data_IF_124070023350
#
_entry.id   IF_124070023350
#
_cell.length_a   1.000
_cell.length_b   1.000
_cell.length_c   1.000
_cell.angle_alpha   90.00
_cell.angle_beta   90.00
_cell.angle_gamma   90.00
#
_symmetry.space_group_name_H-M   'P 1'
#
loop_
_entity.id
_entity.type
_entity.pdbx_description
1 polymer ?
#
# COMPACT_ATOMS: atom_id res chain seq x y z
N UNK A 1 26.59 -12.64 -56.36
CA UNK A 1 26.32 -13.44 -54.67
C UNK A 1 26.61 -12.34 -53.79
N UNK A 2 25.47 -11.62 -53.21
CA UNK A 2 25.65 -10.86 -51.80
C UNK A 2 24.05 -11.14 -51.42
N UNK A 3 23.76 -11.72 -50.39
CA UNK A 3 22.19 -12.37 -49.64
C UNK A 3 22.78 -11.48 -48.85
N UNK A 4 21.68 -10.54 -48.51
CA UNK A 4 21.62 -9.58 -47.51
C UNK A 4 20.88 -10.05 -46.44
N UNK A 5 21.04 -10.76 -45.02
CA UNK A 5 19.94 -11.25 -44.03
C UNK A 5 20.11 -10.18 -43.08
N UNK A 6 18.73 -9.54 -43.53
CA UNK A 6 18.18 -8.55 -42.54
C UNK A 6 17.30 -9.39 -40.87
N UNK A 7 18.53 -9.74 -39.98
CA UNK A 7 17.96 -10.14 -39.01
C UNK A 7 16.86 -9.19 -37.97
N UNK A 8 16.09 -9.43 -38.11
CA UNK A 8 14.67 -8.59 -37.51
C UNK A 8 15.04 -9.15 -35.62
N UNK A 9 15.41 -7.94 -34.91
CA UNK A 9 15.34 -8.85 -33.67
C UNK A 9 14.14 -8.02 -32.48
N UNK A 10 13.19 -8.78 -32.51
CA UNK A 10 11.74 -8.13 -32.45
C UNK A 10 11.92 -8.43 -30.60
N UNK A 11 12.42 -7.19 -30.20
CA UNK A 11 12.72 -7.11 -28.42
C UNK A 11 10.97 -7.20 -28.07
N UNK A 12 10.64 -8.35 -27.39
CA UNK A 12 9.16 -8.24 -26.87
C UNK A 12 9.50 -7.56 -25.69
N UNK A 13 9.27 -6.37 -25.09
CA UNK A 13 9.10 -5.59 -23.68
C UNK A 13 7.86 -5.82 -23.49
N UNK A 14 8.17 -6.82 -22.32
CA UNK A 14 6.98 -7.28 -21.22
C UNK A 14 7.14 -6.39 -20.17
N UNK A 15 6.42 -4.69 -20.35
CA UNK A 15 6.12 -3.81 -19.62
C UNK A 15 5.12 -4.55 -18.11
N UNK A 16 5.57 -4.81 -17.70
CA UNK A 16 4.29 -4.84 -16.25
C UNK A 16 4.29 -3.97 -15.85
N UNK A 17 3.01 -3.79 -16.81
CA UNK A 17 1.89 -2.31 -16.91
C UNK A 17 0.99 -2.70 -15.58
N UNK A 18 1.40 -2.40 -14.25
CA UNK A 18 -0.20 -2.36 -13.25
C UNK A 18 -1.07 -2.32 -13.94
N UNK A 19 -1.74 -3.18 -13.69
CA UNK A 19 -3.61 -3.16 -14.50
C UNK A 19 -4.00 -2.21 -13.55
N UNK A 20 -4.97 -1.45 -14.25
CA UNK A 20 -5.37 -0.22 -13.60
C UNK A 20 -7.27 -0.76 -12.62
N UNK A 21 -7.29 0.18 -11.31
CA UNK A 21 -7.92 -0.23 -10.25
C UNK A 21 -9.44 -0.23 -11.32
N UNK A 22 -9.68 -1.73 -11.31
CA UNK A 22 -10.98 -1.60 -12.15
C UNK A 22 -12.65 -1.76 -11.21
N UNK A 23 -13.39 -0.67 -11.72
CA UNK A 23 -14.59 -0.40 -10.96
C UNK A 23 -16.41 -0.66 -11.81
N UNK A 24 -16.62 -1.53 -11.62
CA UNK A 24 -17.62 -1.37 -12.28
C UNK A 24 -19.08 -1.55 -11.30
N UNK A 25 -19.91 -0.49 -12.13
CA UNK A 25 -21.16 0.00 -11.03
C UNK A 25 -20.74 0.69 -9.88
N UNK A 26 -20.23 1.12 -9.54
CA UNK A 26 -19.74 2.10 -8.62
C UNK A 26 -18.85 0.75 -7.67
N UNK A 27 -18.40 -0.01 -7.64
CA UNK A 27 -18.39 -1.09 -6.85
C UNK A 27 -16.03 -1.08 -7.27
N UNK A 28 -15.94 -1.62 -6.47
CA UNK A 28 -14.42 -2.39 -6.86
C UNK A 28 -15.04 -3.50 -7.68
N UNK A 29 -14.09 -3.71 -8.50
CA UNK A 29 -13.92 -5.17 -9.63
C UNK A 29 -12.96 -5.80 -9.42
N UNK A 30 -12.03 -7.22 -8.90
CA UNK A 30 -11.05 -7.68 -8.99
C UNK A 30 -11.07 -8.25 -10.52
N UNK A 31 -9.94 -7.99 -10.68
CA UNK A 31 -9.73 -9.12 -12.07
C UNK A 31 -10.14 -10.61 -11.85
N UNK A 32 -9.94 -11.16 -12.78
CA UNK A 32 -10.49 -12.82 -12.74
C UNK A 32 -9.39 -13.50 -12.38
N UNK A 33 -9.56 -13.96 -11.63
CA UNK A 33 -8.32 -14.88 -10.63
C UNK A 33 -7.75 -13.88 -9.33
N UNK A 34 -7.98 -12.60 -8.96
CA UNK A 34 -7.71 -11.90 -8.43
C UNK A 34 -8.33 -11.44 -6.96
N UNK A 35 -7.85 -10.88 -6.55
CA UNK A 35 -8.71 -10.05 -4.76
C UNK A 35 -8.02 -8.87 -4.89
N UNK A 36 -8.81 -7.48 -4.30
CA UNK A 36 -8.30 -6.70 -3.88
C UNK A 36 -7.83 -6.45 -2.57
N UNK A 37 -6.95 -5.96 -2.13
CA UNK A 37 -6.46 -5.74 -0.67
C UNK A 37 -6.78 -4.17 -0.13
N UNK A 38 -7.27 -3.18 0.38
CA UNK A 38 -7.15 -2.15 0.78
C UNK A 38 -6.32 -2.04 2.10
N UNK A 39 -5.56 -1.42 1.67
CA UNK A 39 -4.64 -1.03 3.16
C UNK A 39 -4.19 0.65 3.22
N UNK A 40 -4.50 1.47 4.60
CA UNK A 40 -3.89 2.65 4.24
C UNK A 40 -2.24 2.83 5.33
N UNK A 41 -1.09 3.54 4.80
CA UNK A 41 0.01 3.16 4.96
C UNK A 41 -0.01 4.96 5.30
N UNK A 42 -0.21 5.36 6.98
CA UNK A 42 0.04 6.93 6.87
C UNK A 42 1.61 6.61 8.64
N UNK A 43 1.58 8.27 8.51
CA UNK A 43 2.77 8.35 8.73
C UNK A 43 2.85 9.81 9.57
N UNK A 44 3.31 9.98 10.80
CA UNK A 44 4.26 11.09 10.95
C UNK A 44 5.53 11.13 11.99
N UNK A 45 6.14 12.68 11.65
CA UNK A 45 7.40 12.39 11.54
C UNK A 45 8.65 13.76 12.33
N UNK A 46 9.00 13.67 12.91
CA UNK A 46 9.81 15.24 12.71
C UNK A 46 10.62 15.94 11.59
N UNK A 47 10.93 14.96 10.98
CA UNK A 47 11.32 14.91 9.19
C UNK A 47 10.30 15.41 8.54
N UNK A 48 9.50 16.50 8.09
CA UNK A 48 8.19 16.99 7.24
C UNK A 48 8.68 17.02 6.08
N UNK A 49 10.02 17.13 6.00
CA UNK A 49 10.53 16.92 4.40
C UNK A 49 11.12 16.05 3.77
N UNK A 50 11.95 14.65 4.20
CA UNK A 50 12.15 13.73 3.60
C UNK A 50 11.40 12.23 4.19
N UNK A 51 10.64 12.17 5.39
CA UNK A 51 10.04 10.60 5.79
C UNK A 51 9.19 10.18 4.87
N UNK A 52 9.42 8.82 4.98
CA UNK A 52 9.12 7.99 4.14
C UNK A 52 8.86 6.52 5.41
N UNK A 53 7.46 5.91 4.82
CA UNK A 53 7.47 4.87 5.42
C UNK A 53 7.31 3.82 4.20
N UNK A 54 7.36 1.98 5.12
CA UNK A 54 7.24 0.93 3.83
C UNK A 54 6.79 -0.03 4.53
N UNK A 55 5.69 -0.85 4.12
CA UNK A 55 5.25 -1.98 4.41
C UNK A 55 5.26 -3.13 3.51
N UNK A 56 5.82 -4.50 4.12
CA UNK A 56 6.45 -5.61 3.46
C UNK A 56 4.97 -6.34 3.40
N UNK A 57 4.84 -6.97 2.36
CA UNK A 57 3.39 -7.96 2.55
C UNK A 57 4.47 -9.13 1.76
N UNK A 58 4.12 -10.13 2.55
CA UNK A 58 4.96 -11.96 1.87
C UNK A 58 3.15 -12.64 1.56
N UNK A 59 3.32 -13.38 0.46
CA UNK A 59 2.40 -13.98 0.08
C UNK A 59 2.88 -14.53 -1.21
N UNK A 60 1.91 -15.45 -1.64
CA UNK A 60 2.29 -17.05 -2.69
C UNK A 60 3.08 -16.44 -3.65
N UNK A 61 3.41 -15.06 -4.33
CA UNK A 61 3.92 -14.79 -5.64
C UNK A 61 4.83 -13.46 -5.31
N UNK A 62 5.49 -14.08 -3.89
CA UNK A 62 6.52 -13.06 -3.21
C UNK A 62 6.10 -11.65 -2.47
N UNK A 63 7.44 -11.20 -2.60
CA UNK A 63 7.34 -9.61 -1.24
C UNK A 63 6.54 -9.10 -2.50
N UNK A 64 5.51 -7.97 -1.88
CA UNK A 64 4.81 -6.64 -1.67
C UNK A 64 5.52 -5.87 -1.30
N UNK A 65 5.88 -4.39 -1.18
CA UNK A 65 6.32 -3.86 -1.16
C UNK A 65 5.66 -2.32 -1.32
N UNK A 66 4.89 -1.64 -0.27
CA UNK A 66 4.15 -0.45 -0.23
C UNK A 66 4.79 0.31 0.46
N UNK A 67 4.53 1.64 -0.38
CA UNK A 67 5.26 3.19 0.04
C UNK A 67 4.40 4.13 0.83
N UNK A 68 4.88 4.49 1.83
CA UNK A 68 4.01 6.42 1.93
C UNK A 68 5.23 7.59 2.11
N UNK A 69 5.17 8.97 1.54
CA UNK A 69 5.96 9.45 1.70
C UNK A 69 5.22 10.69 2.61
N UNK A 70 5.75 11.31 3.62
CA UNK A 70 5.25 12.87 4.13
C UNK A 70 5.03 13.97 3.47
N UNK A 71 5.65 13.79 2.14
CA UNK A 71 6.23 15.16 1.35
C UNK A 71 5.07 14.67 0.68
N UNK A 72 4.38 13.46 -0.38
CA UNK A 72 3.80 13.66 -1.58
C UNK A 72 2.75 12.86 -1.33
N UNK A 73 2.22 12.35 -0.16
CA UNK A 73 1.35 11.61 -0.37
C UNK A 73 0.10 12.07 0.63
N UNK A 74 -0.86 12.41 0.65
CA UNK A 74 -1.94 12.92 1.71
C UNK A 74 -3.37 11.98 1.43
N UNK A 75 -4.24 11.61 2.50
CA UNK A 75 -5.44 10.70 2.18
C UNK A 75 -6.18 11.67 2.76
N UNK A 76 -7.11 12.14 1.24
CA UNK A 76 -8.48 12.84 1.75
C UNK A 76 -9.29 12.70 2.77
N UNK A 77 -9.84 13.26 3.25
CA UNK A 77 -10.58 13.37 4.46
C UNK A 77 -11.91 14.45 4.42
N UNK A 78 -13.50 13.60 4.92
CA UNK A 78 -14.27 15.21 4.69
C UNK A 78 -13.69 15.72 6.09
N UNK A 79 -13.23 15.85 7.64
CA UNK A 79 -12.84 16.08 8.56
C UNK A 79 -11.50 16.39 8.47
N UNK A 80 -10.45 15.12 8.72
CA UNK A 80 -8.79 15.86 8.66
C UNK A 80 -8.26 14.67 7.80
N UNK A 81 -7.46 15.48 6.52
CA UNK A 81 -6.74 14.88 5.87
C UNK A 81 -5.69 14.01 7.09
N UNK A 82 -5.20 12.79 6.71
CA UNK A 82 -4.04 12.01 6.79
C UNK A 82 -2.70 11.74 5.69
N UNK A 83 -1.39 12.22 6.40
CA UNK A 83 -0.08 11.82 5.82
C UNK A 83 -0.14 10.69 5.62
N UNK A 84 0.44 10.17 3.76
CA UNK A 84 0.09 8.85 3.94
C UNK A 84 -0.22 8.77 2.58
N UNK A 85 -0.23 7.36 2.18
CA UNK A 85 -0.70 6.49 0.91
C UNK A 85 -1.70 5.25 1.15
N UNK A 86 -3.21 5.49 0.22
CA UNK A 86 -3.82 4.68 0.36
C UNK A 86 -3.68 3.49 -0.56
N UNK A 87 -3.78 2.17 -0.50
CA UNK A 87 -2.91 1.31 -1.39
C UNK A 87 -4.21 0.32 -1.45
N UNK A 88 -4.68 0.49 -2.79
CA UNK A 88 -5.11 -1.17 -3.55
C UNK A 88 -4.39 -1.58 -4.12
N UNK A 89 -4.25 -3.10 -3.58
CA UNK A 89 -3.74 -4.46 -4.65
C UNK A 89 -4.66 -5.21 -4.75
N UNK A 90 -4.16 -5.18 -6.28
CA UNK A 90 -4.20 -6.61 -7.04
C UNK A 90 -3.86 -7.69 -6.39
N UNK A 91 -4.28 -8.98 -5.73
CA UNK A 91 -3.49 -9.81 -5.00
C UNK A 91 -3.85 -11.06 -5.69
N UNK A 92 -3.01 -12.08 -6.05
CA UNK A 92 -3.47 -13.48 -6.02
C UNK A 92 -4.28 -13.98 -5.29
N UNK A 93 -4.73 -15.08 -5.18
CA UNK A 93 -5.64 -15.74 -3.73
C UNK A 93 -4.66 -16.30 -3.27
N UNK A 94 -4.77 -16.46 -1.54
CA UNK A 94 -4.29 -17.46 -0.84
C UNK A 94 -3.59 -16.78 -0.02
N UNK A 95 -2.76 -16.86 1.34
CA UNK A 95 -2.21 -16.68 2.68
C UNK A 95 -1.19 -15.64 2.27
N UNK A 96 -1.52 -14.15 2.80
CA UNK A 96 -0.84 -12.95 2.98
C UNK A 96 -0.18 -13.02 4.45
N UNK A 97 1.48 -12.57 4.98
CA UNK A 97 1.54 -11.83 5.83
C UNK A 97 2.22 -10.82 5.80
N UNK A 98 1.61 -9.42 6.94
CA UNK A 98 2.06 -8.28 6.65
C UNK A 98 3.09 -8.56 7.88
N UNK A 99 4.53 -8.54 7.61
CA UNK A 99 5.93 -8.63 7.81
C UNK A 99 6.56 -8.27 8.87
N UNK A 100 6.61 -6.48 8.36
CA UNK A 100 6.97 -5.54 8.84
C UNK A 100 6.62 -4.34 8.22
N UNK A 101 6.85 -3.16 9.55
CA UNK A 101 6.69 -2.12 8.27
C UNK A 101 8.28 -0.90 8.68
N UNK A 102 8.96 -0.16 8.24
CA UNK A 102 9.69 0.40 8.19
C UNK A 102 9.54 2.04 7.66
N UNK A 103 10.22 2.53 8.82
CA UNK A 103 10.43 4.00 8.58
C UNK A 103 12.10 4.39 8.32
N UNK A 104 11.81 5.75 7.52
CA UNK A 104 13.40 6.64 6.80
C UNK A 104 13.25 7.50 7.13
N UNK A 105 13.90 8.39 7.90
CA UNK A 105 13.12 9.81 8.38
C UNK A 105 14.83 10.40 8.99
N UNK A 106 15.19 12.09 8.41
CA UNK A 106 16.45 12.59 9.12
C UNK A 106 16.27 13.10 10.64
N UNK A 107 17.09 13.70 11.01
CA UNK A 107 17.02 14.31 12.40
C UNK A 107 18.52 15.07 12.65
N UNK A 108 18.32 16.27 13.03
CA UNK A 108 19.76 17.00 13.40
C UNK A 108 19.89 16.66 14.89
N UNK A 109 21.10 15.72 15.18
CA UNK A 109 21.99 15.66 16.47
C UNK A 109 23.16 16.84 16.72
N UNK A 110 23.49 17.22 17.79
CA UNK A 110 24.47 17.84 18.00
C UNK A 110 24.80 18.72 16.66
N UNK A 111 24.06 19.24 15.90
CA UNK A 111 24.54 20.48 14.88
C UNK A 111 24.29 19.52 13.56
N UNK A 112 24.75 17.87 13.79
CA UNK A 112 24.75 17.06 12.34
C UNK A 112 23.28 16.66 11.79
N UNK A 113 23.28 16.54 10.66
CA UNK A 113 22.19 15.83 10.11
C UNK A 113 22.41 14.25 10.64
N UNK A 114 21.13 13.23 10.65
CA UNK A 114 21.70 12.23 11.22
C UNK A 114 20.51 11.07 10.02
N UNK A 115 20.52 9.84 9.93
CA UNK A 115 19.71 9.36 9.16
C UNK A 115 19.35 8.16 9.88
N UNK A 116 17.96 8.24 10.07
CA UNK A 116 17.25 6.87 10.88
C UNK A 116 16.48 6.02 9.76
N UNK A 117 16.60 4.78 10.30
CA UNK A 117 15.96 3.87 9.66
C UNK A 117 15.70 2.25 10.61
N UNK A 118 14.10 2.63 11.20
CA UNK A 118 13.36 2.00 11.83
C UNK A 118 12.77 1.27 11.54
N UNK A 119 12.85 -0.25 12.06
CA UNK A 119 11.98 -1.72 11.58
C UNK A 119 11.30 -2.09 12.30
N UNK A 120 9.75 -2.26 12.23
CA UNK A 120 9.03 -2.42 13.42
C UNK A 120 8.28 -3.79 12.74
N UNK A 121 8.23 -4.79 13.84
CA UNK A 121 7.29 -6.11 13.34
C UNK A 121 6.19 -6.18 13.51
N UNK A 122 5.32 -6.52 12.48
CA UNK A 122 3.85 -7.12 12.82
C UNK A 122 3.30 -8.10 12.84
N UNK A 123 3.97 -8.82 11.85
CA UNK A 123 3.25 -10.68 11.84
C UNK A 123 2.10 -10.73 11.62
N UNK A 124 1.40 -10.13 11.30
CA UNK A 124 0.39 -9.98 10.57
C UNK A 124 -0.21 -10.79 9.68
N UNK A 125 -1.08 -12.10 9.83
CA UNK A 125 -1.77 -12.89 8.90
C UNK A 125 -2.84 -12.75 8.29
N UNK A 126 -3.48 -12.35 6.63
CA UNK A 126 -4.72 -12.08 6.23
C UNK A 126 -4.76 -13.53 5.06
N UNK A 127 -6.07 -13.57 4.61
CA UNK A 127 -6.41 -14.72 3.40
C UNK A 127 -7.52 -13.96 2.33
N UNK A 128 -6.70 -13.96 1.47
CA UNK A 128 -7.68 -13.17 0.35
C UNK A 128 -8.23 -14.28 -0.46
N UNK A 129 -9.52 -14.52 -1.37
CA UNK A 129 -10.07 -15.32 -2.09
C UNK A 129 -10.26 -14.55 -3.70
N UNK A 130 -10.42 -15.02 -4.90
CA UNK A 130 -10.59 -14.46 -5.90
C UNK A 130 -12.02 -14.47 -5.57
N UNK A 131 -12.21 -12.91 -6.79
CA UNK A 131 -13.32 -11.89 -6.56
C UNK A 131 -13.72 -11.46 -5.17
N UNK A 132 -12.68 -11.52 -4.46
CA UNK A 132 -12.92 -10.81 -2.73
C UNK A 132 -12.04 -9.41 -2.65
N UNK A 133 -12.71 -8.28 -2.45
CA UNK A 133 -12.40 -7.15 -2.00
C UNK A 133 -12.37 -6.94 -0.71
N UNK A 134 -11.12 -6.92 -0.05
CA UNK A 134 -10.50 -6.65 1.57
C UNK A 134 -10.37 -5.27 1.95
N UNK A 135 -10.77 -4.92 3.39
CA UNK A 135 -9.86 -3.72 3.56
C UNK A 135 -9.04 -4.42 4.77
N UNK A 136 -8.06 -3.78 4.80
CA UNK A 136 -7.02 -4.30 6.05
C UNK A 136 -6.88 -3.42 6.98
N UNK A 137 -7.51 -2.26 7.11
CA UNK A 137 -7.64 -0.90 8.10
C UNK A 137 -6.01 -0.19 7.56
N UNK A 138 -5.70 0.39 8.84
CA UNK A 138 -4.51 1.68 8.66
C UNK A 138 -3.18 0.87 9.59
N UNK A 139 -1.98 1.04 8.34
CA UNK A 139 -0.62 0.53 9.61
C UNK A 139 -0.29 2.07 9.67
N UNK A 140 -0.03 2.76 10.61
CA UNK A 140 0.07 3.95 11.22
C UNK A 140 1.84 3.64 11.85
N UNK A 141 2.44 4.54 11.15
CA UNK A 141 4.05 4.58 11.65
C UNK A 141 4.10 6.18 12.59
N UNK A 142 4.43 6.49 14.04
CA UNK A 142 4.73 7.49 14.77
C UNK A 142 6.46 7.21 14.96
N UNK A 143 7.33 8.27 13.51
CA UNK A 143 8.60 8.57 13.34
C UNK A 143 9.16 9.56 14.49
N UNK A 144 9.71 8.90 15.23
CA UNK A 144 10.49 9.70 16.16
C UNK A 144 11.49 8.76 17.42
N UNK A 145 12.01 9.99 18.03
CA UNK A 145 13.27 9.13 19.12
C UNK A 145 13.08 8.20 19.41
N UNK A 146 11.90 7.84 19.75
CA UNK A 146 10.98 5.97 20.02
C UNK A 146 10.34 5.84 19.02
N UNK A 147 10.30 5.41 17.70
CA UNK A 147 9.47 5.25 16.95
C UNK A 147 8.39 3.48 17.02
N UNK A 148 7.11 3.92 16.52
CA UNK A 148 6.07 3.18 17.52
C UNK A 148 5.08 3.01 16.06
N UNK A 149 4.28 1.80 16.35
CA UNK A 149 3.39 1.49 14.88
C UNK A 149 2.00 0.70 15.63
N UNK A 150 0.97 1.49 15.05
CA UNK A 150 -0.09 1.41 15.26
C UNK A 150 -1.18 0.73 14.36
N UNK A 151 -2.06 -0.56 14.47
CA UNK A 151 -3.22 -0.74 13.51
C UNK A 151 -4.36 -0.29 14.01
N UNK A 152 -5.15 0.59 13.31
CA UNK A 152 -6.57 0.80 13.18
C UNK A 152 -7.32 0.88 12.21
N UNK A 153 -8.54 0.74 12.27
CA UNK A 153 -10.08 0.81 11.97
C UNK A 153 -9.80 2.52 11.15
N UNK A 154 -9.60 2.68 10.49
CA UNK A 154 -10.29 3.93 9.06
C UNK A 154 -10.94 4.10 8.61
N UNK A 155 -11.86 2.83 8.16
CA UNK A 155 -12.71 2.71 7.00
C UNK A 155 -13.30 3.92 6.66
N UNK A 156 -13.95 4.91 7.13
CA UNK A 156 -15.05 5.67 7.12
C UNK A 156 -14.08 6.57 5.99
N UNK A 157 -12.64 7.28 6.50
CA UNK A 157 -11.82 8.19 5.63
C UNK A 157 -11.74 7.47 4.78
N UNK A 158 -10.67 6.12 4.62
CA UNK A 158 -10.28 5.36 3.57
C UNK A 158 -11.17 5.21 2.18
N UNK A 159 -12.26 4.72 3.01
CA UNK A 159 -13.77 4.79 1.83
C UNK A 159 -13.95 5.96 1.46
N UNK A 160 -13.93 7.42 1.79
CA UNK A 160 -14.42 8.46 1.16
C UNK A 160 -13.33 8.82 0.42
N UNK A 161 -11.77 8.31 0.72
CA UNK A 161 -10.99 9.00 -0.40
C UNK A 161 -11.04 7.55 -1.39
N UNK A 162 -11.44 6.37 -1.74
CA UNK A 162 -11.66 5.50 -2.89
C UNK A 162 -12.77 6.46 -3.43
N UNK A 163 -13.72 6.59 -3.01
CA UNK A 163 -14.59 7.38 -3.72
C UNK A 163 -13.89 8.46 -4.20
N UNK A 164 -12.88 9.43 -3.74
CA UNK A 164 -12.75 10.53 -4.62
C UNK A 164 -11.75 10.31 -5.60
N UNK A 165 -10.80 9.21 -5.03
CA UNK A 165 -9.73 8.95 -6.01
C UNK A 165 -10.22 7.88 -7.11
N UNK A 166 -11.27 6.81 -7.16
CA UNK A 166 -11.52 6.06 -7.94
C UNK A 166 -13.16 5.97 -8.56
N UNK A 167 -13.90 7.11 -7.88
CA UNK A 167 -15.61 6.89 -8.66
C UNK A 167 -15.97 6.02 -7.43
N UNK A 168 -15.37 5.71 -6.59
CA UNK A 168 -16.75 4.46 -5.56
C UNK A 168 -17.29 4.91 -5.20
N UNK A 169 -18.80 4.46 -5.49
CA UNK A 169 -20.38 5.35 -4.81
C UNK A 169 -20.75 3.81 -4.20
N UNK A 170 -20.19 2.91 -3.97
CA UNK A 170 -20.97 1.48 -3.33
C UNK A 170 -19.48 0.78 -2.65
N UNK A 171 -19.21 0.65 -1.46
CA UNK A 171 -18.99 -0.09 -0.90
C UNK A 171 -18.72 -1.24 0.04
N UNK A 172 -20.16 -1.49 -0.71
CA UNK A 172 -21.31 -2.53 -0.44
C UNK A 172 -20.62 -4.58 -0.54
N UNK A 173 -19.24 -4.50 -1.23
CA UNK A 173 -18.39 -5.37 -1.48
C UNK A 173 -17.27 -5.57 -0.59
N UNK A 174 -17.03 -4.41 -0.22
CA UNK A 174 -15.75 -4.29 0.84
C UNK A 174 -16.00 -5.10 1.80
N UNK A 175 -15.17 -5.78 2.18
CA UNK A 175 -14.97 -6.96 3.67
C UNK A 175 -14.18 -6.00 4.61
N UNK A 176 -14.50 -5.77 5.48
CA UNK A 176 -13.58 -5.24 6.45
C UNK A 176 -13.10 -6.49 7.38
N UNK A 177 -11.20 -6.64 7.22
CA UNK A 177 -11.17 -7.59 7.65
C UNK A 177 -9.59 -7.24 8.04
N UNK A 178 -9.31 -6.21 9.55
CA UNK A 178 -8.32 -5.59 9.72
C UNK A 178 -7.59 -5.97 10.66
N UNK A 179 -6.20 -6.14 10.07
CA UNK A 179 -5.08 -6.39 10.96
C UNK A 179 -4.86 -6.77 12.38
N UNK A 180 -5.36 -5.35 13.02
CA UNK A 180 -5.48 -5.37 14.16
C UNK A 180 -6.56 -6.23 15.09
N UNK A 181 -7.35 -7.22 14.27
CA UNK A 181 -7.96 -8.25 15.15
C UNK A 181 -7.10 -9.39 14.98
N UNK A 182 -7.60 -10.36 16.06
CA UNK A 182 -6.92 -11.22 16.20
C UNK A 182 -7.43 -12.37 14.80
N UNK A 183 -6.62 -13.12 14.27
CA UNK A 183 -7.25 -14.07 13.50
C UNK A 183 -7.71 -15.50 14.29
#
# INVERSE_FOLDING_TARGET
MIKSVLLSCVLLLNSCAMAPIAVVQGKLSPPPEQAYAIVSLTLNSFDQDGASAWLRLQGPKGNVDLNASILTDTIAAPAKNAIGKLHVLALAPGEYTAEQAVGDWSYTAAGWPQQRHDLLPMGKSFTVKAGEVVYLGEVHLALSFQSSLKLSDQHVRDFYALGQQYGISDSSNIKIRLLSSPN
#
